data_IF_790191809012
#
_entry.id   IF_790191809012
#
_cell.length_a   1.000
_cell.length_b   1.000
_cell.length_c   1.000
_cell.angle_alpha   90.00
_cell.angle_beta   90.00
_cell.angle_gamma   90.00
#
_symmetry.space_group_name_H-M   'P 1'
#
loop_
_entity.id
_entity.type
_entity.pdbx_description
1 polymer ?
#
# COMPACT_ATOMS: atom_id res chain seq x y z
N UNK A 1 -54.01 -32.17 1.11
CA UNK A 1 -53.38 -31.12 2.14
C UNK A 1 -51.46 -31.37 2.26
N UNK A 2 -50.99 -32.55 1.85
CA UNK A 2 -49.74 -33.10 2.42
C UNK A 2 -48.92 -32.58 1.11
N UNK A 3 -49.27 -31.79 -0.05
CA UNK A 3 -48.39 -31.02 -0.72
C UNK A 3 -48.10 -29.61 -0.74
N UNK A 4 -48.79 -29.16 0.20
CA UNK A 4 -48.51 -27.81 0.04
C UNK A 4 -47.64 -27.52 1.47
N UNK A 5 -47.90 -28.31 2.06
CA UNK A 5 -46.52 -28.63 3.21
C UNK A 5 -45.22 -28.53 2.92
N UNK A 6 -44.98 -29.64 1.92
CA UNK A 6 -43.90 -29.32 1.17
C UNK A 6 -42.89 -28.22 0.86
N UNK A 7 -43.99 -27.47 0.07
CA UNK A 7 -43.89 -26.74 -0.85
C UNK A 7 -43.24 -25.11 0.08
N UNK A 8 -44.05 -25.47 1.71
CA UNK A 8 -43.25 -24.48 2.74
C UNK A 8 -42.01 -24.51 3.00
N UNK A 9 -41.61 -25.90 2.92
CA UNK A 9 -40.79 -26.30 3.96
C UNK A 9 -39.45 -26.18 2.30
N UNK A 10 -39.28 -26.34 1.37
CA UNK A 10 -38.81 -25.95 0.82
C UNK A 10 -38.34 -24.86 0.02
N UNK A 11 -39.15 -23.73 0.57
CA UNK A 11 -39.38 -22.40 0.17
C UNK A 11 -38.23 -21.41 1.94
N UNK A 12 -38.76 -22.04 2.96
CA UNK A 12 -38.08 -21.41 3.77
C UNK A 12 -36.66 -22.31 3.81
N UNK A 13 -36.34 -23.35 3.08
CA UNK A 13 -34.85 -24.26 3.07
C UNK A 13 -33.91 -23.28 2.31
N UNK A 14 -34.68 -22.66 1.50
CA UNK A 14 -34.10 -22.03 0.15
C UNK A 14 -33.71 -20.43 0.81
N UNK A 15 -34.87 -20.06 1.69
CA UNK A 15 -34.54 -18.36 2.01
C UNK A 15 -33.67 -18.89 3.46
N UNK A 16 -33.43 -19.40 3.79
CA UNK A 16 -32.26 -19.68 4.79
C UNK A 16 -30.73 -19.57 4.36
N UNK A 17 -31.14 -20.59 3.20
CA UNK A 17 -29.58 -20.61 1.97
C UNK A 17 -29.13 -19.76 2.00
N UNK A 18 -30.08 -18.82 1.45
CA UNK A 18 -29.50 -17.28 0.28
C UNK A 18 -29.59 -16.72 1.78
N UNK A 19 -29.19 -16.24 3.19
CA UNK A 19 -29.29 -15.60 4.16
C UNK A 19 -27.84 -16.41 4.26
N UNK A 20 -27.21 -17.45 4.34
CA UNK A 20 -25.75 -17.96 4.95
C UNK A 20 -24.65 -17.55 3.81
N UNK A 21 -24.92 -16.71 2.68
CA UNK A 21 -24.05 -15.93 1.96
C UNK A 21 -23.73 -14.76 2.36
N UNK A 22 -23.57 -14.59 4.08
CA UNK A 22 -22.53 -13.52 4.79
C UNK A 22 -21.42 -13.26 3.69
N UNK A 23 -21.51 -12.37 2.84
CA UNK A 23 -20.22 -11.82 2.05
C UNK A 23 -19.19 -11.91 2.96
N UNK A 24 -17.75 -12.57 2.34
CA UNK A 24 -16.87 -12.30 2.98
C UNK A 24 -16.59 -10.63 2.97
N UNK A 25 -16.48 -10.37 3.85
CA UNK A 25 -16.67 -8.35 4.65
C UNK A 25 -14.75 -8.24 3.71
N UNK A 26 -14.69 -7.67 2.93
CA UNK A 26 -13.21 -7.14 2.32
C UNK A 26 -12.45 -6.62 3.82
N UNK A 27 -11.46 -7.85 3.96
CA UNK A 27 -10.79 -7.41 5.06
C UNK A 27 -10.59 -5.94 5.31
N UNK A 28 -11.01 -5.22 6.76
CA UNK A 28 -11.09 -3.89 6.78
C UNK A 28 -9.28 -3.30 6.75
N UNK A 29 -9.12 -2.52 5.99
CA UNK A 29 -7.74 -1.86 5.99
C UNK A 29 -7.08 -1.84 7.54
N UNK A 30 -5.96 -1.72 7.84
CA UNK A 30 -5.70 -1.11 9.15
C UNK A 30 -5.75 0.26 9.63
N UNK A 31 -6.16 0.51 10.41
CA UNK A 31 -6.46 2.46 9.88
C UNK A 31 -5.00 2.54 10.39
N UNK A 32 -4.30 1.93 11.79
CA UNK A 32 -2.51 2.41 11.72
C UNK A 32 -1.95 1.21 11.73
N UNK A 33 -1.42 0.74 10.45
CA UNK A 33 -0.37 -0.25 10.20
C UNK A 33 0.90 -0.09 10.88
N UNK A 34 1.32 -1.50 11.32
CA UNK A 34 2.53 -1.81 11.87
C UNK A 34 3.62 -1.63 10.88
N UNK A 35 4.08 -0.30 10.34
CA UNK A 35 4.94 0.18 9.02
C UNK A 35 6.86 0.30 9.98
N UNK A 36 6.96 -0.67 10.94
CA UNK A 36 8.61 -0.97 11.24
C UNK A 36 9.06 -1.77 10.28
N UNK A 37 9.92 -1.15 9.50
CA UNK A 37 11.33 -1.98 8.60
C UNK A 37 12.33 -1.37 8.90
N UNK A 38 13.00 -2.70 8.40
CA UNK A 38 14.81 -2.47 8.30
C UNK A 38 15.08 -1.74 7.20
N UNK A 39 16.14 -0.80 7.14
CA UNK A 39 16.66 0.04 6.18
C UNK A 39 17.84 -0.49 5.47
N UNK A 40 18.12 -0.36 4.26
CA UNK A 40 18.97 -0.77 3.66
C UNK A 40 20.54 0.34 4.44
N UNK A 41 20.39 1.30 4.71
CA UNK A 41 21.20 2.21 5.34
C UNK A 41 21.53 1.63 6.90
N UNK A 42 21.54 0.44 7.04
CA UNK A 42 20.90 -0.31 8.58
C UNK A 42 20.49 0.15 9.39
N UNK A 43 19.31 1.06 9.61
CA UNK A 43 18.68 1.60 10.57
C UNK A 43 17.19 1.36 10.39
N UNK A 44 16.57 1.00 11.27
CA UNK A 44 15.26 0.58 11.63
C UNK A 44 14.16 1.78 11.51
N UNK A 45 13.13 2.13 10.27
CA UNK A 45 12.79 2.94 10.00
C UNK A 45 11.01 2.54 10.54
N UNK A 46 10.59 3.17 11.79
CA UNK A 46 9.25 3.35 12.45
C UNK A 46 8.35 4.08 11.66
N UNK A 47 7.66 4.39 10.45
CA UNK A 47 6.77 4.90 9.90
C UNK A 47 5.45 5.77 10.14
N UNK A 48 5.44 5.09 11.79
CA UNK A 48 4.60 5.36 12.42
C UNK A 48 4.50 6.90 13.13
N UNK A 49 5.69 7.13 13.28
CA UNK A 49 7.12 8.04 13.97
C UNK A 49 6.81 9.13 13.50
N UNK A 50 6.47 9.24 11.79
CA UNK A 50 6.11 10.35 11.17
C UNK A 50 5.11 11.24 10.67
N UNK A 51 4.09 11.41 12.24
CA UNK A 51 3.16 12.25 11.91
C UNK A 51 3.46 13.87 11.68
N UNK A 52 2.56 14.00 11.06
CA UNK A 52 3.15 15.40 10.81
C UNK A 52 3.27 15.49 8.98
N UNK A 53 3.89 14.49 8.42
CA UNK A 53 4.08 14.06 7.21
C UNK A 53 2.87 13.00 6.45
N UNK A 54 2.96 13.69 5.42
CA UNK A 54 2.25 12.50 4.72
C UNK A 54 3.26 11.28 4.00
N UNK A 55 2.86 10.22 4.14
CA UNK A 55 3.89 9.29 3.65
C UNK A 55 3.52 8.44 2.45
N UNK A 56 4.63 8.37 1.89
CA UNK A 56 3.83 7.29 0.28
C UNK A 56 5.35 6.25 0.61
N UNK A 57 4.51 4.96 0.67
CA UNK A 57 5.03 3.68 0.64
C UNK A 57 4.52 3.02 -0.49
N UNK A 58 5.59 2.52 -1.39
CA UNK A 58 5.99 1.84 -2.39
C UNK A 58 6.21 0.61 -2.19
N UNK A 59 5.48 -0.49 -2.18
CA UNK A 59 5.87 -1.82 -2.51
C UNK A 59 6.24 -2.72 -3.47
N UNK A 60 7.28 -3.08 -3.66
CA UNK A 60 7.57 -3.57 -5.03
C UNK A 60 9.12 -4.58 -5.29
N UNK A 61 9.41 -5.33 -6.27
CA UNK A 61 10.71 -6.14 -6.34
C UNK A 61 11.31 -5.94 -7.38
N UNK A 62 12.41 -6.56 -7.41
CA UNK A 62 13.36 -5.82 -8.44
C UNK A 62 13.38 -6.65 -10.06
N UNK A 63 12.57 -8.05 -9.94
CA UNK A 63 12.07 -8.45 -10.80
C UNK A 63 10.50 -7.68 -11.10
N UNK A 64 9.95 -7.11 -10.84
CA UNK A 64 8.56 -6.26 -11.07
C UNK A 64 8.86 -5.31 -12.54
N UNK A 65 8.77 -5.44 -13.71
CA UNK A 65 9.14 -4.72 -14.51
C UNK A 65 8.54 -3.20 -14.41
N UNK A 66 6.89 -3.13 -14.11
CA UNK A 66 5.77 -2.40 -13.80
C UNK A 66 6.46 -1.08 -12.54
N UNK A 67 7.04 -1.84 -11.42
CA UNK A 67 7.87 -1.26 -10.37
C UNK A 67 8.60 -0.16 -10.75
N UNK A 68 9.87 -1.07 -11.73
CA UNK A 68 10.78 0.11 -11.91
C UNK A 68 10.69 1.20 -12.77
N UNK A 69 9.38 1.32 -13.75
CA UNK A 69 8.96 2.67 -14.52
C UNK A 69 8.12 3.12 -12.94
N UNK A 70 7.36 2.55 -12.31
CA UNK A 70 6.77 3.28 -11.24
C UNK A 70 8.04 4.46 -10.47
N UNK A 71 8.69 3.44 -9.77
CA UNK A 71 10.48 4.21 -9.33
C UNK A 71 10.71 5.52 -9.47
N UNK A 72 10.54 5.58 -11.28
CA UNK A 72 10.79 6.76 -12.08
C UNK A 72 10.01 8.02 -11.76
N UNK A 73 8.75 7.42 -11.74
CA UNK A 73 7.68 8.16 -11.70
C UNK A 73 7.45 9.45 -10.24
N UNK A 74 8.22 8.14 -9.27
CA UNK A 74 7.99 8.55 -7.95
C UNK A 74 8.93 9.52 -7.93
N UNK A 75 10.09 9.15 -8.29
CA UNK A 75 11.29 9.91 -7.89
C UNK A 75 10.77 11.27 -8.61
N UNK A 76 10.11 11.39 -9.74
CA UNK A 76 9.97 12.98 -10.30
C UNK A 76 9.02 13.90 -9.73
N UNK A 77 7.97 13.19 -8.76
CA UNK A 77 7.05 13.39 -8.25
C UNK A 77 7.71 13.87 -6.57
N UNK A 78 9.08 13.09 -6.50
CA UNK A 78 9.41 13.69 -5.19
C UNK A 78 9.82 15.02 -5.21
N UNK A 79 10.27 15.68 -6.32
CA UNK A 79 11.30 16.46 -6.66
C UNK A 79 10.29 17.86 -6.70
N UNK A 80 8.86 17.58 -7.30
CA UNK A 80 7.91 18.53 -6.48
C UNK A 80 7.81 18.93 -5.15
N UNK A 81 7.42 17.89 -4.30
CA UNK A 81 7.11 18.13 -2.83
C UNK A 81 8.88 18.28 -1.78
N UNK A 82 9.71 18.25 -2.49
CA UNK A 82 11.04 18.62 -1.18
C UNK A 82 10.99 19.36 -0.21
N UNK A 83 10.00 20.74 -0.27
CA UNK A 83 10.02 21.44 0.58
C UNK A 83 8.69 21.58 1.05
N UNK A 84 8.16 20.26 0.84
CA UNK A 84 6.69 19.67 1.71
C UNK A 84 6.83 18.83 2.75
N UNK A 85 5.95 18.59 3.73
CA UNK A 85 6.00 17.34 4.94
C UNK A 85 5.50 16.46 4.10
N UNK A 86 6.29 15.87 3.36
CA UNK A 86 6.05 14.47 2.49
C UNK A 86 7.53 13.69 2.57
N UNK A 87 7.05 12.66 2.79
CA UNK A 87 8.11 10.96 2.50
C UNK A 87 8.08 10.19 2.03
N UNK A 88 8.84 9.59 1.33
CA UNK A 88 8.45 8.49 0.00
C UNK A 88 9.75 7.62 1.05
N UNK A 89 9.11 6.16 0.45
CA UNK A 89 9.79 4.94 0.83
C UNK A 89 9.38 3.70 -0.29
N UNK A 90 10.68 3.02 -0.30
CA UNK A 90 10.24 1.97 -1.54
C UNK A 90 10.96 0.65 -0.31
N UNK A 91 9.95 -0.26 -0.30
CA UNK A 91 9.81 -1.51 0.72
C UNK A 91 9.92 -2.65 -0.82
N UNK A 92 11.05 -3.35 -0.84
CA UNK A 92 11.16 -4.60 -1.19
C UNK A 92 10.47 -5.44 -0.41
N UNK A 93 9.78 -6.60 -1.19
CA UNK A 93 9.04 -7.54 -0.42
C UNK A 93 10.36 -8.78 -0.85
N UNK A 94 11.21 -9.06 -1.21
CA UNK A 94 12.23 -10.02 -1.57
C UNK A 94 12.80 -10.43 -0.60
N UNK A 95 13.08 -12.17 -0.55
CA UNK A 95 13.34 -12.67 0.38
C UNK A 95 14.91 -12.41 0.48
N UNK A 96 15.83 -12.34 1.05
CA UNK A 96 17.35 -12.34 1.61
C UNK A 96 17.64 -13.16 0.04
N UNK A 97 17.46 -14.58 -0.17
CA UNK A 97 17.80 -15.47 -1.06
C UNK A 97 17.54 -15.32 -2.54
N UNK A 98 16.57 -14.16 -2.57
CA UNK A 98 16.10 -13.96 -4.21
C UNK A 98 16.96 -12.64 -4.20
N UNK A 99 17.08 -11.81 -3.32
CA UNK A 99 18.34 -10.44 -3.86
C UNK A 99 18.58 -10.36 -2.36
N UNK A 100 20.79 -10.20 -2.12
CA UNK A 100 21.22 -9.89 -1.32
C UNK A 100 20.83 -8.02 -0.96
N UNK A 101 21.43 -7.68 0.20
CA UNK A 101 21.39 -5.86 0.30
C UNK A 101 22.06 -5.33 -0.41
N UNK A 102 23.45 -6.32 -0.75
CA UNK A 102 24.07 -5.34 -2.11
C UNK A 102 23.76 -4.94 -3.38
N UNK A 103 23.30 -6.78 -4.17
CA UNK A 103 22.31 -5.93 -5.15
C UNK A 103 21.49 -5.26 -4.58
N UNK A 104 20.58 -4.84 -4.19
CA UNK A 104 19.42 -4.10 -3.61
C UNK A 104 20.15 -2.58 -3.77
N UNK A 105 20.77 -2.12 -2.74
CA UNK A 105 21.81 -0.67 -2.94
C UNK A 105 22.32 -0.41 -4.54
N UNK A 106 22.81 -1.30 -5.53
CA UNK A 106 23.18 -1.48 -6.55
C UNK A 106 22.01 -1.13 -7.52
N UNK A 107 20.64 -1.86 -7.54
CA UNK A 107 19.65 -1.72 -7.89
C UNK A 107 19.36 -0.20 -7.74
N UNK A 108 19.14 0.46 -6.79
CA UNK A 108 18.56 1.50 -6.00
C UNK A 108 19.29 2.93 -6.61
N UNK A 109 20.76 2.24 -6.92
CA UNK A 109 21.91 3.37 -6.88
C UNK A 109 21.56 3.98 -8.82
N UNK A 110 21.04 2.33 -9.11
CA UNK A 110 21.38 2.79 -11.01
C UNK A 110 19.96 3.24 -11.41
N UNK A 111 19.02 3.32 -10.68
CA UNK A 111 17.53 4.10 -10.61
C UNK A 111 17.75 5.22 -10.21
N UNK A 112 18.57 5.77 -9.12
CA UNK A 112 19.01 7.38 -8.92
C UNK A 112 18.05 7.48 -7.54
N UNK A 113 17.50 6.40 -7.07
CA UNK A 113 16.68 6.79 -5.93
C UNK A 113 16.88 7.51 -4.76
N UNK A 114 16.20 8.69 -4.26
CA UNK A 114 16.75 9.40 -3.39
C UNK A 114 16.18 9.20 -2.04
N UNK A 115 15.05 8.38 -2.28
CA UNK A 115 14.10 8.10 -0.95
C UNK A 115 14.39 6.36 -0.51
N UNK A 116 14.50 6.55 0.92
CA UNK A 116 14.90 4.96 1.38
C UNK A 116 14.42 3.96 1.20
N UNK A 117 15.31 2.63 0.78
CA UNK A 117 15.13 1.64 0.39
C UNK A 117 14.58 1.19 1.64
N UNK A 118 14.21 0.03 2.12
CA UNK A 118 13.62 -0.96 3.29
C UNK A 118 13.33 -2.21 2.48
N UNK A 119 13.09 -3.06 3.43
CA UNK A 119 13.19 -4.63 3.19
C UNK A 119 11.66 -5.04 4.46
N UNK A 120 11.12 -5.74 3.53
CA UNK A 120 10.12 -6.43 4.22
C UNK A 120 9.76 -8.00 3.83
N UNK A 121 11.03 -8.58 4.11
CA UNK A 121 11.75 -9.84 3.53
C UNK A 121 10.48 -11.21 4.45
N UNK A 122 9.78 -10.59 4.93
CA UNK A 122 8.54 -12.07 5.74
C UNK A 122 7.95 -11.56 4.69
N UNK A 123 7.12 -9.83 4.16
CA UNK A 123 5.74 -9.77 3.64
C UNK A 123 5.15 -9.59 4.78
N UNK A 124 5.15 -9.25 6.04
CA UNK A 124 4.51 -9.39 7.28
C UNK A 124 4.05 -7.63 7.34
N UNK A 125 4.61 -6.63 6.84
CA UNK A 125 4.29 -5.46 6.49
C UNK A 125 2.92 -5.32 5.17
N UNK A 126 3.56 -6.19 4.14
CA UNK A 126 2.64 -6.07 3.19
C UNK A 126 1.36 -6.85 3.16
N UNK A 127 1.71 -8.17 3.60
CA UNK A 127 0.30 -8.39 4.08
C UNK A 127 -0.53 -8.00 4.85
N UNK A 128 0.07 -6.84 5.32
CA UNK A 128 -1.23 -6.28 6.14
C UNK A 128 -2.36 -5.47 5.59
N UNK A 129 -1.94 -5.46 3.94
CA UNK A 129 -2.81 -4.71 3.17
C UNK A 129 -3.15 -5.15 1.71
N UNK A 130 -3.07 -6.57 1.35
CA UNK A 130 -3.33 -7.86 0.79
C UNK A 130 -2.93 -8.81 1.50
N UNK A 131 -4.07 -10.27 0.70
CA UNK A 131 -3.45 -11.80 1.34
C UNK A 131 -3.21 -12.21 -0.25
N UNK A 132 -2.85 -11.43 -1.21
CA UNK A 132 -1.63 -11.78 -2.29
C UNK A 132 -0.82 -10.86 -2.90
N UNK A 133 0.25 -11.05 -3.17
CA UNK A 133 1.02 -10.30 -3.84
C UNK A 133 0.71 -9.79 -5.18
N UNK A 134 0.41 -8.55 -5.18
CA UNK A 134 -0.02 -7.48 -6.47
C UNK A 134 1.33 -6.36 -6.63
N UNK A 135 2.27 -6.26 -7.23
CA UNK A 135 2.83 -5.30 -7.73
C UNK A 135 2.89 -4.38 -8.89
N UNK A 136 3.14 -3.39 -8.85
CA UNK A 136 3.78 -2.38 -7.30
C UNK A 136 2.22 -2.38 -6.76
N UNK A 137 2.27 -2.12 -5.11
CA UNK A 137 1.23 -1.79 -4.64
C UNK A 137 1.76 -0.15 -3.75
N UNK A 138 0.99 0.47 -3.86
CA UNK A 138 1.50 1.64 -3.30
C UNK A 138 -0.04 1.92 -2.06
N UNK A 139 0.79 2.33 -0.65
CA UNK A 139 0.15 2.63 0.44
C UNK A 139 0.22 3.81 0.99
N UNK A 140 -0.74 4.78 1.11
CA UNK A 140 -0.01 6.63 1.68
C UNK A 140 -0.90 6.44 2.72
N UNK A 141 -0.15 7.68 3.58
CA UNK A 141 -0.53 7.67 5.18
C UNK A 141 -1.06 9.26 5.69
N UNK A 142 -2.33 9.31 5.83
CA UNK A 142 -2.05 10.94 6.32
C UNK A 142 -1.13 11.42 7.23
N UNK A 143 -1.47 12.99 7.52
CA UNK A 143 -0.45 13.24 8.65
C UNK A 143 -0.69 12.57 9.90
N UNK A 144 -1.98 12.32 10.18
CA UNK A 144 -2.44 11.45 11.55
C UNK A 144 -2.00 9.96 11.20
N UNK A 145 -1.01 9.75 10.72
CA UNK A 145 -0.70 8.39 10.44
C UNK A 145 -1.23 6.76 9.67
N UNK A 146 -2.56 7.23 9.60
CA UNK A 146 -3.72 6.63 9.01
C UNK A 146 -3.63 6.46 7.92
N UNK A 147 -4.24 5.07 7.20
CA UNK A 147 -3.76 5.08 5.89
C UNK A 147 -5.41 5.52 5.13
N UNK A 148 -5.01 6.31 3.99
CA UNK A 148 -5.25 6.60 3.02
C UNK A 148 -5.90 5.65 2.00
N UNK A 149 -6.91 5.04 2.19
CA UNK A 149 -7.64 4.31 1.35
C UNK A 149 -8.73 4.79 0.04
N UNK A 150 -8.28 3.89 -0.87
CA UNK A 150 -8.24 2.55 -1.37
C UNK A 150 -6.58 2.58 -1.32
N UNK A 151 -6.34 1.04 -1.43
CA UNK A 151 -4.42 0.96 -1.30
C UNK A 151 -4.54 0.80 -2.70
N UNK A 152 -3.81 1.73 -3.67
CA UNK A 152 -3.15 1.51 -4.87
C UNK A 152 -2.31 0.27 -5.65
N UNK A 153 -2.77 -0.80 -6.53
CA UNK A 153 -2.12 -1.73 -7.23
C UNK A 153 -2.10 -1.59 -8.90
N UNK A 154 -0.83 -1.90 -8.89
CA UNK A 154 -0.35 -1.23 -10.41
C UNK A 154 -0.38 0.01 -10.53
N UNK A 155 0.51 -0.03 -12.29
CA UNK A 155 0.21 1.73 -12.58
C UNK A 155 -0.70 1.82 -13.37
N UNK A 156 -1.54 2.58 -13.75
CA UNK A 156 -2.70 2.96 -14.57
C UNK A 156 -1.67 3.47 -15.59
N UNK A 157 -2.45 2.76 -16.78
CA UNK A 157 -1.86 3.99 -18.19
C UNK A 157 -3.05 4.89 -18.20
N UNK A 158 -2.37 6.12 -19.10
CA UNK A 158 -1.10 6.42 -19.09
C UNK A 158 -0.38 6.89 -18.17
N UNK A 159 1.21 6.72 -18.25
CA UNK A 159 1.86 7.32 -17.23
C UNK A 159 1.45 8.38 -16.34
N UNK A 160 1.09 10.00 -17.19
CA UNK A 160 0.75 10.86 -16.92
C UNK A 160 -0.57 10.90 -16.12
N UNK A 161 -1.37 10.40 -16.34
CA UNK A 161 -2.37 10.16 -15.66
C UNK A 161 -2.02 9.48 -14.36
N UNK A 162 -1.50 8.22 -14.27
CA UNK A 162 -1.17 7.96 -12.60
C UNK A 162 0.03 9.20 -11.68
N UNK A 163 0.67 10.01 -12.51
CA UNK A 163 1.22 10.84 -11.79
C UNK A 163 0.43 12.40 -11.08
N UNK A 164 -0.39 12.46 -12.08
CA UNK A 164 -1.54 13.17 -11.76
C UNK A 164 -2.79 12.67 -10.72
N UNK A 165 -2.46 11.13 -10.35
CA UNK A 165 -3.36 10.91 -9.59
C UNK A 165 -2.74 11.08 -8.27
N UNK A 166 -1.14 10.32 -8.18
CA UNK A 166 -0.42 10.96 -7.11
C UNK A 166 -0.42 12.08 -6.62
N UNK A 167 -0.05 13.09 -7.23
CA UNK A 167 0.00 14.14 -7.31
C UNK A 167 -1.46 14.75 -5.97
N UNK A 168 -2.77 14.56 -7.04
CA UNK A 168 -3.94 14.70 -6.01
C UNK A 168 -4.39 14.58 -4.95
N UNK A 169 -3.69 12.96 -4.75
CA UNK A 169 -4.24 12.09 -3.72
C UNK A 169 -2.63 13.06 -2.78
N UNK A 170 -1.94 13.15 -2.94
CA UNK A 170 -0.80 14.27 -1.91
C UNK A 170 -0.90 15.34 -1.40
N UNK A 171 -1.91 16.10 -2.12
CA UNK A 171 -2.35 17.58 -2.04
C UNK A 171 -3.57 17.44 -1.03
N UNK A 172 -4.03 16.16 -1.68
CA UNK A 172 -5.34 16.03 -0.92
C UNK A 172 -4.41 15.81 1.22
N UNK A 173 -3.81 14.76 0.85
CA UNK A 173 -3.47 14.68 2.38
C UNK A 173 -3.16 15.75 2.97
N UNK A 174 -1.94 16.80 2.03
CA UNK A 174 -1.37 17.47 2.67
C UNK A 174 -2.11 18.93 3.30
N UNK A 175 -3.66 18.89 2.63
CA UNK A 175 -4.67 19.72 2.99
C UNK A 175 -5.58 19.25 4.10
N UNK A 176 -5.33 18.52 4.16
CA UNK A 176 -6.13 17.53 5.71
C UNK A 176 -5.73 17.75 6.63
N UNK A 177 -6.47 18.66 8.05
CA UNK A 177 -5.88 19.33 9.14
C UNK A 177 -6.36 17.59 9.99
N UNK A 178 -5.11 17.69 10.65
CA UNK A 178 -5.35 16.65 11.78
C UNK A 178 -5.96 17.59 12.90
N UNK A 179 -6.88 16.23 13.72
CA UNK A 179 -7.20 16.86 15.01
C UNK A 179 -6.24 16.96 16.16
N UNK A 180 -6.25 17.53 16.65
CA UNK A 180 -5.23 18.33 17.39
C UNK A 180 -3.82 19.59 17.04
N UNK A 181 -4.50 19.95 15.75
CA UNK A 181 -4.13 21.29 15.53
C UNK A 181 -4.40 22.62 15.84
N UNK A 182 -4.28 22.68 16.83
CA UNK A 182 -5.19 24.20 17.96
C UNK A 182 -3.86 24.30 19.19
#
# INVERSE_FOLDING_TARGET
MIRAAENFFLATIILLALFMVAGAQPKDLPNEPLLKLQGLDGKVHDLSELRGSVVLVSFGATWCAPCSTELRALEEILGEYREKPVKFFWVSIERPEEITNAALRRYAKERRLSFPVLRDTAKMVFLQFTPRVRLPMIVMLGKDGKVDAPVQFGMRAPLDAYKDDMRTRLNKLLTTRVEGDR
#
